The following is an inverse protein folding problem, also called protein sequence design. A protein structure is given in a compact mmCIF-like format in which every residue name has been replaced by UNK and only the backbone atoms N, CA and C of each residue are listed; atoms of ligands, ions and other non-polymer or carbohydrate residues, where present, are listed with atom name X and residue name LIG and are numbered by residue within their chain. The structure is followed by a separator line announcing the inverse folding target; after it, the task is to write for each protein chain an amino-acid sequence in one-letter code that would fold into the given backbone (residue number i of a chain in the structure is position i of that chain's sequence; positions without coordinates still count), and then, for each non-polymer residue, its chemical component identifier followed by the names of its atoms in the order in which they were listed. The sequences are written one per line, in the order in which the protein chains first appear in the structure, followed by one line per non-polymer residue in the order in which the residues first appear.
data_IF_801550472580
#
_entry.id   IF_801550472580
#
_cell.length_a   1.000
_cell.length_b   1.000
_cell.length_c   1.000
_cell.angle_alpha   90.00
_cell.angle_beta   90.00
_cell.angle_gamma   90.00
#
_symmetry.space_group_name_H-M   'P 1'
#
loop_
_entity.id
_entity.type
_entity.pdbx_description
1 polymer ?
#
# COMPACT_ATOMS: atom_id res chain seq x y z
N UNK A 1 -52.80 -14.77 -30.38
CA UNK A 1 -52.83 -15.46 -29.18
C UNK A 1 -51.82 -14.39 -28.68
N UNK A 2 -51.53 -14.01 -27.61
CA UNK A 2 -50.61 -12.87 -26.59
C UNK A 2 -49.21 -13.98 -26.37
N UNK A 3 -48.35 -13.09 -27.28
CA UNK A 3 -46.83 -12.78 -26.61
C UNK A 3 -46.41 -11.99 -24.94
N UNK A 4 -46.20 -13.45 -24.32
CA UNK A 4 -45.67 -13.25 -22.80
C UNK A 4 -44.48 -12.46 -22.67
N UNK A 5 -44.61 -11.41 -22.38
CA UNK A 5 -43.10 -10.65 -22.59
C UNK A 5 -42.36 -10.75 -20.79
N UNK A 6 -41.55 -11.86 -20.37
CA UNK A 6 -41.54 -11.85 -18.74
C UNK A 6 -40.27 -10.75 -18.78
N UNK A 7 -40.58 -9.50 -17.98
CA UNK A 7 -39.89 -8.28 -17.80
C UNK A 7 -38.91 -9.17 -16.46
N UNK A 8 -37.82 -9.59 -15.98
CA UNK A 8 -37.24 -10.11 -15.36
C UNK A 8 -37.14 -8.28 -14.28
N UNK A 9 -37.68 -8.41 -13.04
CA UNK A 9 -37.78 -7.72 -11.90
C UNK A 9 -36.13 -7.41 -11.52
N UNK A 10 -35.37 -6.88 -11.96
CA UNK A 10 -33.62 -6.93 -11.06
C UNK A 10 -34.45 -5.91 -9.82
N UNK A 11 -34.59 -6.66 -8.75
CA UNK A 11 -34.76 -5.88 -7.46
C UNK A 11 -33.02 -5.42 -7.32
N UNK A 12 -33.14 -4.06 -7.72
CA UNK A 12 -31.80 -3.12 -6.48
C UNK A 12 -32.18 -3.64 -5.22
N UNK A 13 -31.07 -4.43 -4.70
CA UNK A 13 -30.73 -4.52 -3.43
C UNK A 13 -30.14 -3.36 -3.19
N UNK A 14 -31.23 -2.54 -2.03
CA UNK A 14 -30.30 -1.11 -1.24
C UNK A 14 -29.27 -1.73 -0.44
N UNK A 15 -28.00 -1.39 -1.11
CA UNK A 15 -26.69 -1.72 -0.29
C UNK A 15 -27.23 -1.47 1.67
N UNK A 16 -26.84 -2.75 1.64
CA UNK A 16 -26.79 -2.94 3.00
C UNK A 16 -25.41 -2.05 3.57
N UNK A 17 -25.12 -0.93 4.61
CA UNK A 17 -24.63 -0.31 4.93
C UNK A 17 -23.02 -0.51 4.63
N UNK A 18 -22.40 0.64 3.51
CA UNK A 18 -20.80 0.54 3.14
C UNK A 18 -20.14 0.03 4.88
N UNK A 19 -19.11 -0.70 4.15
CA UNK A 19 -18.27 -1.41 5.67
C UNK A 19 -17.41 -0.76 5.71
N UNK A 20 -16.44 -0.49 6.98
CA UNK A 20 -15.19 0.16 6.96
C UNK A 20 -14.10 -0.92 7.46
N UNK A 21 -13.02 -0.69 6.90
CA UNK A 21 -12.05 -2.34 7.06
C UNK A 21 -10.44 -1.46 7.60
N UNK A 22 -9.90 -1.88 8.45
CA UNK A 22 -8.65 -1.36 8.16
C UNK A 22 -7.34 -2.87 8.09
N UNK A 23 -6.60 -2.16 7.12
CA UNK A 23 -5.67 -3.25 7.12
C UNK A 23 -4.21 -2.57 7.11
N UNK A 24 -3.37 -3.38 8.04
CA UNK A 24 -2.46 -3.13 8.58
C UNK A 24 -1.42 -3.40 7.73
N UNK A 25 -0.14 -3.17 7.92
CA UNK A 25 1.25 -3.71 6.81
C UNK A 25 1.55 -4.90 7.93
N UNK A 26 1.74 -6.05 7.83
CA UNK A 26 2.19 -6.84 8.67
C UNK A 26 2.77 -8.17 7.46
N UNK A 27 3.56 -8.56 7.26
CA UNK A 27 4.63 -9.83 6.65
C UNK A 27 3.25 -11.03 6.28
N UNK A 28 2.25 -10.71 6.55
CA UNK A 28 1.27 -11.59 5.69
C UNK A 28 0.52 -10.79 5.44
N UNK A 29 0.26 -9.61 4.92
CA UNK A 29 -1.08 -8.65 4.45
C UNK A 29 0.06 -7.51 3.35
N UNK A 30 1.15 -7.98 3.00
CA UNK A 30 2.15 -7.01 2.01
C UNK A 30 2.68 -8.01 1.31
N UNK A 31 2.71 -7.57 -0.09
CA UNK A 31 3.50 -8.09 -1.34
C UNK A 31 4.77 -7.19 -1.57
N UNK A 32 5.63 -7.48 -1.28
CA UNK A 32 7.31 -6.89 -1.40
C UNK A 32 7.62 -6.99 -2.64
N UNK A 33 7.85 -5.85 -3.98
CA UNK A 33 8.52 -5.59 -4.62
C UNK A 33 7.90 -6.43 -5.98
N UNK A 34 6.57 -7.07 -5.64
CA UNK A 34 5.88 -7.70 -7.06
C UNK A 34 4.60 -7.44 -6.98
N UNK A 35 3.86 -7.57 -7.77
CA UNK A 35 2.43 -8.02 -8.39
C UNK A 35 2.37 -9.39 -8.97
N UNK A 36 1.49 -10.20 -8.14
CA UNK A 36 0.94 -11.19 -9.07
C UNK A 36 -0.46 -11.36 -8.85
N UNK A 37 -1.00 -11.60 -10.24
CA UNK A 37 -2.56 -12.27 -10.07
C UNK A 37 -2.39 -13.43 -9.22
N UNK A 38 -1.72 -14.37 -8.81
CA UNK A 38 -1.68 -15.84 -8.12
C UNK A 38 -2.01 -15.35 -6.67
N UNK A 39 -1.57 -14.26 -6.43
CA UNK A 39 -1.32 -13.69 -5.11
C UNK A 39 -2.59 -13.74 -4.00
N UNK A 40 -2.08 -14.42 -3.23
CA UNK A 40 -4.22 -14.49 -2.18
C UNK A 40 -4.62 -13.71 -1.47
N UNK A 41 -5.92 -12.65 -2.00
CA UNK A 41 -6.28 -11.28 -1.04
C UNK A 41 -5.98 -11.79 0.50
N UNK A 42 -5.87 -10.62 0.64
CA UNK A 42 -5.88 -10.69 2.28
C UNK A 42 -6.34 -10.05 3.19
N UNK A 43 -7.59 -9.55 1.89
CA UNK A 43 -9.02 -8.79 2.50
C UNK A 43 -9.32 -9.04 1.23
N UNK A 44 -10.88 -9.31 1.46
CA UNK A 44 -12.21 -9.36 0.15
C UNK A 44 -13.10 -7.83 0.55
N UNK A 45 -13.30 -7.54 0.08
CA UNK A 45 -14.72 -6.00 0.13
C UNK A 45 -15.75 -6.15 -0.85
N UNK A 46 -16.48 -5.16 -0.23
CA UNK A 46 -17.47 -5.36 -1.94
C UNK A 46 -17.05 -3.74 -2.34
N UNK A 47 -17.93 -3.46 -3.05
CA UNK A 47 -18.01 -2.41 -3.84
C UNK A 47 -18.74 -1.02 -3.18
N UNK A 48 -18.41 -0.07 -2.75
CA UNK A 48 -19.11 0.72 -1.59
C UNK A 48 -18.72 0.93 -0.44
N UNK A 49 -17.39 0.18 -0.58
CA UNK A 49 -16.92 -0.34 1.45
C UNK A 49 -15.62 0.85 1.29
N UNK A 50 -14.98 0.95 2.44
CA UNK A 50 -13.98 1.89 2.95
C UNK A 50 -12.75 0.88 3.00
N UNK A 51 -11.60 1.42 2.86
CA UNK A 51 -10.57 0.34 3.59
C UNK A 51 -9.49 1.89 4.63
N UNK A 52 -8.86 1.42 5.44
CA UNK A 52 -7.78 2.32 6.14
C UNK A 52 -6.69 1.40 5.80
N UNK A 53 -5.76 1.45 5.01
CA UNK A 53 -4.04 0.65 4.25
C UNK A 53 -3.57 1.66 5.22
N UNK A 54 -2.95 0.84 6.07
CA UNK A 54 -1.31 1.35 6.51
C UNK A 54 -0.34 0.90 5.40
N UNK A 55 0.51 2.04 5.12
CA UNK A 55 1.35 1.24 3.95
C UNK A 55 2.54 1.93 5.18
N UNK A 56 4.08 1.36 4.15
CA UNK A 56 5.40 1.76 4.71
C UNK A 56 6.17 2.07 3.69
N UNK A 57 7.46 2.70 4.20
CA UNK A 57 8.19 3.57 3.42
C UNK A 57 9.10 2.37 2.81
N UNK A 58 9.87 2.91 1.58
CA UNK A 58 10.68 2.25 0.61
C UNK A 58 11.92 2.10 1.35
N UNK A 59 12.59 1.92 2.33
CA UNK A 59 14.00 1.78 3.17
C UNK A 59 13.80 0.85 4.23
N UNK A 60 15.23 0.73 4.76
CA UNK A 60 15.37 -0.28 5.85
C UNK A 60 15.60 0.16 6.89
N UNK A 61 15.14 -0.37 7.91
CA UNK A 61 15.13 -0.09 9.62
C UNK A 61 16.79 0.22 9.36
N UNK A 62 17.78 -0.65 9.43
CA UNK A 62 19.23 -0.17 9.57
C UNK A 62 19.49 0.79 8.41
N UNK A 63 18.96 0.84 7.58
CA UNK A 63 19.31 2.14 6.65
C UNK A 63 18.58 3.67 7.32
N UNK A 64 17.36 3.62 7.72
CA UNK A 64 17.09 4.75 8.40
C UNK A 64 17.53 4.96 9.98
N UNK A 65 17.81 3.97 10.70
CA UNK A 65 19.33 4.16 11.59
C UNK A 65 20.40 5.10 11.56
N UNK A 66 21.12 4.30 10.12
CA UNK A 66 22.17 4.87 9.85
C UNK A 66 22.02 6.72 9.25
N UNK A 67 20.41 6.41 8.75
CA UNK A 67 20.54 8.44 8.48
C UNK A 67 19.90 9.07 9.45
N UNK A 68 19.85 8.75 10.33
CA UNK A 68 20.07 9.45 11.73
C UNK A 68 18.25 9.27 12.54
N UNK A 69 17.43 8.89 12.21
CA UNK A 69 16.38 7.98 13.01
C UNK A 69 16.41 7.52 14.15
N UNK A 70 16.03 7.84 15.19
CA UNK A 70 16.31 7.24 16.08
C UNK A 70 15.46 5.97 16.09
N UNK A 71 16.19 4.60 16.87
CA UNK A 71 15.40 3.50 16.66
C UNK A 71 13.88 3.35 17.45
N UNK A 72 13.64 4.14 18.22
CA UNK A 72 11.73 3.84 19.19
C UNK A 72 10.82 4.90 17.62
N UNK A 73 11.50 5.80 16.94
CA UNK A 73 10.81 6.02 15.58
C UNK A 73 10.65 5.70 14.42
N UNK A 74 11.10 4.58 14.61
CA UNK A 74 11.00 3.70 13.29
C UNK A 74 10.28 2.68 13.42
N UNK A 75 9.09 2.61 12.15
CA UNK A 75 7.95 1.93 13.13
C UNK A 75 8.02 -0.25 13.15
N UNK A 76 7.12 -0.28 14.16
CA UNK A 76 7.56 -1.53 14.47
C UNK A 76 7.09 -2.60 13.31
N UNK A 77 6.16 -2.24 12.42
CA UNK A 77 5.69 -2.74 11.18
C UNK A 77 7.00 -3.04 10.01
N UNK A 78 7.78 -1.92 10.10
CA UNK A 78 8.84 -1.85 9.31
C UNK A 78 9.48 -2.95 9.31
N UNK A 79 10.32 -3.16 10.94
CA UNK A 79 10.91 -4.14 11.49
C UNK A 79 10.32 -5.77 11.44
N UNK A 80 9.07 -6.04 11.41
CA UNK A 80 8.69 -6.82 11.17
C UNK A 80 8.30 -7.35 9.70
N UNK A 81 7.83 -6.54 8.73
CA UNK A 81 8.45 -7.36 7.64
C UNK A 81 9.41 -7.17 7.17
N UNK A 82 10.59 -6.34 7.72
CA UNK A 82 11.84 -6.34 7.42
C UNK A 82 12.45 -8.01 7.54
N UNK A 83 11.66 -8.71 8.90
CA UNK A 83 12.37 -9.99 9.53
C UNK A 83 11.48 -10.42 9.50
N UNK A 84 10.26 -10.69 8.39
CA UNK A 84 9.29 -11.63 8.62
C UNK A 84 8.93 -11.88 7.30
N UNK A 85 8.83 -11.27 6.07
CA UNK A 85 8.90 -11.54 4.74
C UNK A 85 10.28 -12.31 4.12
N UNK A 86 10.60 -13.83 3.87
CA UNK A 86 11.36 -14.40 3.44
C UNK A 86 11.93 -13.78 2.32
N UNK A 87 13.46 -13.65 1.54
CA UNK A 87 14.13 -13.04 0.35
C UNK A 87 12.99 -13.73 -0.96
N UNK A 88 13.27 -15.30 -0.47
CA UNK A 88 12.98 -16.04 -2.04
C UNK A 88 10.92 -15.48 -1.78
N UNK A 89 10.36 -14.33 -1.28
CA UNK A 89 8.68 -14.23 -1.77
C UNK A 89 9.22 -12.91 -2.44
N UNK A 90 10.27 -11.93 -1.93
CA UNK A 90 10.13 -10.95 -2.68
C UNK A 90 10.71 -10.69 -4.38
N UNK A 91 9.89 -9.55 -4.85
CA UNK A 91 10.23 -9.35 -6.05
C UNK A 91 11.82 -8.27 -6.40
N UNK A 92 12.00 -8.14 -7.40
CA UNK A 92 12.76 -7.01 -7.84
C UNK A 92 12.91 -5.60 -6.81
N UNK A 93 11.22 -5.60 -7.13
CA UNK A 93 11.01 -3.76 -6.49
C UNK A 93 11.56 -3.70 -5.45
N UNK A 94 11.85 -2.44 -5.08
CA UNK A 94 12.24 -1.87 -3.66
C UNK A 94 10.86 -1.69 -2.27
N UNK A 95 9.38 -1.67 -3.13
CA UNK A 95 8.35 -0.94 -2.53
C UNK A 95 7.62 -1.81 -1.26
N UNK A 96 7.03 -1.91 -0.52
CA UNK A 96 6.54 -3.08 0.28
C UNK A 96 5.24 -2.65 0.06
N UNK A 97 4.13 -2.93 -0.59
CA UNK A 97 2.71 -3.07 -0.86
C UNK A 97 1.54 -3.68 -0.17
N UNK A 98 0.76 -3.22 0.52
CA UNK A 98 -0.12 -3.83 1.71
C UNK A 98 -1.43 -4.11 0.30
N UNK A 99 -1.44 -5.47 0.54
CA UNK A 99 -2.88 -5.82 -0.19
C UNK A 99 -2.04 -7.90 -0.63
N UNK A 100 -2.25 -8.00 -1.74
CA UNK A 100 -3.63 -7.55 -2.40
C UNK A 100 -4.95 -7.70 -1.84
N UNK A 101 -6.51 -6.58 -2.56
CA UNK A 101 -7.15 -6.76 -1.69
C UNK A 101 -8.50 -7.06 -2.84
N UNK A 102 -9.09 -8.13 -2.79
CA UNK A 102 -10.19 -8.55 -3.60
C UNK A 102 -11.28 -7.92 -3.63
N UNK A 103 -12.04 -7.70 -4.94
CA UNK A 103 -13.40 -6.45 -5.07
C UNK A 103 -14.14 -8.46 -4.99
N UNK A 104 -15.34 -7.94 -4.68
CA UNK A 104 -16.18 -9.02 -4.75
C UNK A 104 -17.20 -8.97 -5.96
N UNK A 105 -17.04 -9.89 -6.95
CA UNK A 105 -17.95 -9.77 -8.37
C UNK A 105 -17.32 -9.18 -9.19
N UNK A 106 -15.95 -8.65 -8.93
CA UNK A 106 -15.11 -7.82 -10.31
C UNK A 106 -14.58 -8.93 -11.11
N UNK A 107 -14.52 -8.51 -12.38
CA UNK A 107 -14.42 -9.58 -13.63
C UNK A 107 -13.74 -8.36 -14.68
N UNK A 108 -12.50 -9.73 -14.99
CA UNK A 108 -12.01 -8.87 -16.44
C UNK A 108 -12.58 -8.15 -17.07
N UNK A 109 -12.56 -6.40 -17.05
CA UNK A 109 -13.32 -5.72 -18.30
C UNK A 109 -13.74 -4.67 -17.24
N UNK A 110 -14.10 -5.14 -16.26
CA UNK A 110 -14.39 -4.28 -15.50
C UNK A 110 -13.51 -2.71 -14.90
N UNK A 111 -13.99 -1.49 -14.56
CA UNK A 111 -13.26 -0.69 -13.84
C UNK A 111 -13.55 -0.74 -12.51
N UNK A 112 -12.08 -0.42 -11.61
CA UNK A 112 -11.97 -0.10 -10.74
C UNK A 112 -12.04 1.60 -10.36
N UNK A 113 -13.09 2.26 -9.48
CA UNK A 113 -12.82 3.18 -8.91
C UNK A 113 -12.47 3.22 -7.17
N UNK A 114 -11.11 4.10 -7.37
CA UNK A 114 -10.79 4.25 -5.82
C UNK A 114 -10.17 5.71 -5.60
N UNK A 115 -11.09 5.79 -4.89
CA UNK A 115 -11.35 7.72 -4.03
C UNK A 115 -10.34 7.31 -2.69
N UNK A 116 -9.38 8.34 -3.12
CA UNK A 116 -8.66 8.53 -1.83
C UNK A 116 -9.52 9.57 -1.23
N UNK A 117 -9.84 9.20 0.38
CA UNK A 117 -10.97 10.01 0.86
C UNK A 117 -9.98 10.86 1.86
N UNK A 118 -8.43 9.80 2.22
CA UNK A 118 -7.99 11.00 3.64
C UNK A 118 -6.29 10.14 3.39
N UNK A 119 -5.32 11.32 3.83
CA UNK A 119 -3.69 10.56 4.44
C UNK A 119 -3.85 11.29 5.63
N UNK A 120 -3.55 10.22 6.16
CA UNK A 120 -2.27 10.35 7.07
C UNK A 120 -1.03 10.04 7.85
N UNK A 121 -0.28 10.83 8.31
CA UNK A 121 1.24 10.96 8.63
C UNK A 121 1.30 9.51 9.27
N UNK A 122 1.62 8.35 9.02
CA UNK A 122 1.90 7.60 10.20
C UNK A 122 3.34 7.63 10.94
N UNK A 123 4.07 8.51 10.39
CA UNK A 123 5.54 8.92 10.99
C UNK A 123 5.98 10.22 10.56
N UNK A 124 6.78 10.79 11.83
CA UNK A 124 6.98 12.44 11.85
C UNK A 124 8.01 12.49 10.60
N UNK A 125 8.73 11.85 9.79
CA UNK A 125 9.41 12.51 8.55
C UNK A 125 9.01 10.98 7.75
N UNK A 126 10.01 12.07 6.53
CA UNK A 126 10.05 11.59 5.22
C UNK A 126 11.45 11.30 5.04
N UNK A 127 12.38 10.49 3.97
CA UNK A 127 13.50 10.57 3.10
C UNK A 127 13.52 10.54 2.00
N UNK A 128 14.74 11.59 1.44
CA UNK A 128 15.21 11.20 0.03
C UNK A 128 16.08 10.53 -0.13
N UNK A 129 16.53 10.17 -1.20
CA UNK A 129 17.92 8.87 -1.51
C UNK A 129 18.15 9.02 -2.59
N UNK A 130 19.51 9.44 -3.13
CA UNK A 130 20.34 8.42 -3.97
C UNK A 130 21.69 7.60 -4.27
N UNK A 131 21.69 7.21 -4.85
CA UNK A 131 23.07 6.31 -5.04
C UNK A 131 23.73 6.65 -6.56
N UNK A 132 25.15 6.33 -6.85
CA UNK A 132 25.43 6.24 -8.32
C UNK A 132 24.56 5.08 -8.43
N UNK A 133 25.05 4.89 -10.07
CA UNK A 133 24.13 4.45 -11.11
C UNK A 133 22.56 4.25 -11.04
N UNK A 134 21.97 4.93 -10.25
CA UNK A 134 20.69 5.01 -10.02
C UNK A 134 20.23 6.30 -9.89
N UNK A 135 19.30 6.96 -10.93
CA UNK A 135 18.66 8.45 -10.97
C UNK A 135 18.72 8.57 -12.46
N UNK A 136 18.27 10.01 -12.52
CA UNK A 136 18.96 10.46 -14.11
C UNK A 136 20.00 11.37 -14.29
N UNK A 137 20.58 11.95 -13.22
CA UNK A 137 21.76 12.15 -13.35
C UNK A 137 23.16 11.25 -12.52
N UNK A 138 23.14 10.06 -12.79
CA UNK A 138 24.32 9.13 -12.31
C UNK A 138 25.47 9.66 -12.00
N UNK A 139 26.20 10.20 -13.10
CA UNK A 139 27.99 10.71 -13.27
C UNK A 139 27.83 12.11 -12.45
N UNK A 140 27.06 12.34 -12.56
CA UNK A 140 26.97 13.84 -11.83
C UNK A 140 27.01 14.05 -10.53
N UNK A 141 26.53 12.57 -9.71
CA UNK A 141 26.60 12.37 -8.40
C UNK A 141 26.91 10.99 -8.26
N UNK A 142 28.82 10.57 -8.09
CA UNK A 142 29.38 9.49 -7.69
C UNK A 142 29.37 9.01 -6.35
N UNK A 143 28.04 9.55 -5.53
CA UNK A 143 28.37 9.02 -4.36
C UNK A 143 26.81 8.51 -3.75
N UNK A 144 26.35 8.36 -2.68
CA UNK A 144 25.29 8.22 -2.14
C UNK A 144 24.70 9.33 -1.19
N UNK A 145 23.68 9.50 -0.29
CA UNK A 145 22.94 10.28 0.73
C UNK A 145 21.83 9.68 0.78
N UNK A 146 21.54 9.78 1.68
CA UNK A 146 19.96 9.89 2.32
C UNK A 146 19.90 11.01 3.17
N UNK A 147 18.86 11.31 2.64
CA UNK A 147 18.74 12.70 3.83
C UNK A 147 17.11 12.63 4.37
N UNK A 148 17.38 12.39 5.61
CA UNK A 148 15.82 12.47 6.58
C UNK A 148 15.13 14.18 6.30
N UNK A 149 13.94 13.97 6.44
CA UNK A 149 13.19 15.14 6.51
C UNK A 149 12.33 15.43 7.39
N UNK A 150 12.23 16.44 8.37
CA UNK A 150 11.44 16.42 9.90
C UNK A 150 9.64 16.69 9.09
N UNK A 151 9.12 16.02 9.61
CA UNK A 151 7.38 15.90 8.99
C UNK A 151 6.57 16.86 10.21
N UNK A 152 5.77 17.68 10.34
CA UNK A 152 5.18 18.25 11.11
C UNK A 152 3.53 17.30 10.91
N UNK A 153 3.32 16.64 11.64
CA UNK A 153 2.02 15.35 11.62
C UNK A 153 0.75 16.30 12.12
N UNK A 154 0.99 17.16 13.03
CA UNK A 154 -0.23 17.78 13.72
C UNK A 154 -0.82 19.02 12.25
N UNK A 155 0.13 19.71 11.54
CA UNK A 155 -0.03 20.46 10.69
C UNK A 155 0.17 19.75 9.09
N UNK A 156 0.25 18.80 9.17
CA UNK A 156 0.48 18.17 7.53
C UNK A 156 1.55 18.96 6.79
N UNK A 157 2.66 19.11 7.36
CA UNK A 157 3.78 19.68 6.40
C UNK A 157 4.66 19.39 6.50
N UNK A 158 5.66 19.72 5.58
CA UNK A 158 7.43 19.53 6.05
C UNK A 158 8.05 20.38 5.30
#
# INVERSE_FOLDING_TARGET
MRYLILAALAAATTPAGAATYELKATPQTVAWGHYDATDKPVLTIRSGDTVVIHTLLTNSPAGLEKAGVAPAQIEPALRAVYDGVPASARGPGGHILTGPIAITGAEPGDMLEVRIRKVDLAIPYAYNAFRYGAGFLTDDFPYARIKIVSLDAKRMVG
#
